data_IF_423416070066
#
_entry.id   IF_423416070066
#
_cell.length_a   1.000
_cell.length_b   1.000
_cell.length_c   1.000
_cell.angle_alpha   90.00
_cell.angle_beta   90.00
_cell.angle_gamma   90.00
#
_symmetry.space_group_name_H-M   'P 1'
#
loop_
_entity.id
_entity.type
_entity.pdbx_description
1 polymer ?
#
# COMPACT_ATOMS: atom_id res chain seq x y z
N UNK A 1 -73.27 15.69 9.91
CA UNK A 1 -72.38 15.34 8.77
C UNK A 1 -71.52 13.85 8.55
N UNK A 2 -71.58 13.02 7.94
CA UNK A 2 -71.25 11.84 7.53
C UNK A 2 -69.66 11.49 7.07
N UNK A 3 -68.62 11.98 7.52
CA UNK A 3 -67.86 11.68 6.65
C UNK A 3 -67.26 10.27 5.96
N UNK A 4 -67.61 10.00 4.74
CA UNK A 4 -66.92 8.88 4.02
C UNK A 4 -65.90 9.07 3.47
N UNK A 5 -65.59 7.43 4.05
CA UNK A 5 -64.03 7.38 3.87
C UNK A 5 -64.11 6.52 2.35
N UNK A 6 -62.92 6.84 2.10
CA UNK A 6 -62.56 6.78 0.57
C UNK A 6 -61.92 5.07 0.35
N UNK A 7 -62.70 4.40 0.10
CA UNK A 7 -61.69 2.75 -0.42
C UNK A 7 -60.31 2.88 -0.64
N UNK A 8 -59.23 2.35 0.08
CA UNK A 8 -57.79 2.44 -0.18
C UNK A 8 -57.49 2.23 -1.38
N UNK A 9 -56.65 2.58 -1.90
CA UNK A 9 -55.68 2.70 -3.35
C UNK A 9 -54.57 1.53 -3.21
N UNK A 10 -55.35 0.59 -3.85
CA UNK A 10 -53.67 -0.58 -3.29
C UNK A 10 -53.08 -0.35 -4.43
N UNK A 11 -51.96 0.38 -3.25
CA UNK A 11 -50.37 0.28 -4.02
C UNK A 11 -50.06 -0.70 -4.19
N UNK A 12 -49.88 -0.42 -5.95
CA UNK A 12 -49.75 -1.68 -7.17
C UNK A 12 -48.09 -2.12 -6.34
N UNK A 13 -47.57 -3.43 -5.73
CA UNK A 13 -46.15 -2.74 -5.41
C UNK A 13 -45.58 -3.50 -6.71
N UNK A 14 -44.71 -2.56 -7.69
CA UNK A 14 -44.15 -3.04 -8.58
C UNK A 14 -42.54 -3.46 -8.59
N UNK A 15 -42.43 -4.39 -7.78
CA UNK A 15 -41.02 -4.99 -7.55
C UNK A 15 -40.49 -4.63 -9.18
N UNK A 16 -39.51 -3.85 -9.53
CA UNK A 16 -38.71 -3.83 -10.08
C UNK A 16 -38.05 -5.18 -10.08
N UNK A 17 -38.03 -6.36 -10.74
CA UNK A 17 -37.13 -7.35 -11.41
C UNK A 17 -35.68 -6.92 -11.37
N UNK A 18 -34.82 -7.36 -9.69
CA UNK A 18 -33.55 -6.76 -9.83
C UNK A 18 -32.90 -7.92 -10.83
N UNK A 19 -32.60 -7.42 -12.26
CA UNK A 19 -31.57 -7.90 -13.04
C UNK A 19 -29.99 -8.14 -12.29
N UNK A 20 -30.10 -9.29 -11.53
CA UNK A 20 -28.87 -9.95 -10.83
C UNK A 20 -27.99 -9.67 -11.93
N UNK A 21 -26.92 -8.86 -11.97
CA UNK A 21 -25.64 -8.52 -12.63
C UNK A 21 -25.43 -9.94 -13.41
N UNK A 22 -25.67 -10.43 -14.28
CA UNK A 22 -24.71 -12.06 -14.95
C UNK A 22 -23.59 -11.68 -14.79
N UNK A 23 -22.70 -12.16 -13.96
CA UNK A 23 -21.05 -12.13 -14.24
C UNK A 23 -21.06 -12.68 -15.25
N UNK A 24 -20.80 -12.00 -16.38
CA UNK A 24 -20.48 -12.62 -18.40
C UNK A 24 -19.17 -13.67 -17.64
N UNK A 25 -19.65 -15.00 -17.13
CA UNK A 25 -18.77 -16.05 -17.72
C UNK A 25 -18.17 -15.63 -19.32
N UNK A 26 -16.61 -15.65 -19.61
CA UNK A 26 -16.05 -14.91 -21.19
C UNK A 26 -16.12 -16.54 -21.47
N UNK A 27 -16.03 -17.72 -20.69
CA UNK A 27 -16.07 -18.69 -21.02
C UNK A 27 -17.42 -19.68 -21.33
N UNK A 28 -18.07 -20.27 -22.56
CA UNK A 28 -18.77 -20.78 -22.59
C UNK A 28 -18.58 -22.18 -21.94
N UNK A 29 -17.43 -22.55 -21.66
CA UNK A 29 -16.50 -24.16 -20.92
C UNK A 29 -17.97 -24.48 -20.32
N UNK A 30 -18.63 -23.73 -19.30
CA UNK A 30 -19.59 -24.61 -18.38
C UNK A 30 -20.35 -24.82 -18.85
N UNK A 31 -20.85 -24.40 -20.26
CA UNK A 31 -22.12 -24.51 -20.52
C UNK A 31 -21.48 -26.06 -21.47
N UNK A 32 -20.71 -25.95 -22.57
CA UNK A 32 -20.04 -26.67 -23.19
C UNK A 32 -19.91 -28.28 -22.16
N UNK A 33 -19.90 -28.31 -20.88
CA UNK A 33 -19.49 -29.56 -20.41
C UNK A 33 -20.36 -30.41 -19.53
N UNK A 34 -21.91 -28.99 -19.67
CA UNK A 34 -22.92 -29.86 -18.98
C UNK A 34 -23.75 -30.72 -19.61
N UNK A 35 -23.67 -31.45 -18.88
CA UNK A 35 -24.73 -33.08 -19.33
C UNK A 35 -25.78 -32.74 -18.39
N UNK A 36 -27.62 -32.96 -19.32
CA UNK A 36 -28.46 -32.41 -19.05
C UNK A 36 -28.96 -34.26 -18.23
N UNK A 37 -28.05 -35.06 -18.47
CA UNK A 37 -28.63 -36.71 -17.81
C UNK A 37 -27.73 -36.94 -16.73
N UNK A 38 -27.05 -36.37 -16.37
CA UNK A 38 -26.04 -36.08 -14.68
C UNK A 38 -26.92 -35.08 -13.98
N UNK A 39 -26.82 -35.01 -12.55
CA UNK A 39 -27.34 -34.65 -11.59
C UNK A 39 -26.11 -33.04 -11.45
N UNK A 40 -27.09 -32.56 -10.64
CA UNK A 40 -26.39 -30.77 -10.65
C UNK A 40 -25.27 -30.92 -9.51
N UNK A 41 -24.99 -32.04 -8.72
CA UNK A 41 -23.39 -32.41 -7.88
C UNK A 41 -22.71 -33.00 -8.52
N UNK A 42 -23.09 -33.65 -9.63
CA UNK A 42 -22.40 -34.70 -10.40
C UNK A 42 -21.83 -33.98 -11.30
N UNK A 43 -22.24 -32.68 -11.56
CA UNK A 43 -22.24 -32.05 -13.08
C UNK A 43 -20.81 -30.91 -12.52
N UNK A 44 -21.08 -30.48 -11.69
CA UNK A 44 -20.38 -29.14 -10.25
C UNK A 44 -19.01 -30.15 -10.06
N UNK A 45 -19.05 -31.54 -9.71
CA UNK A 45 -17.78 -32.74 -9.14
C UNK A 45 -16.50 -32.73 -10.08
N UNK A 46 -17.39 -33.03 -11.64
CA UNK A 46 -16.76 -33.16 -12.84
C UNK A 46 -16.15 -32.02 -13.05
N UNK A 47 -17.17 -30.75 -12.88
CA UNK A 47 -16.10 -29.72 -13.43
C UNK A 47 -15.22 -29.05 -12.61
N UNK A 48 -14.96 -29.79 -11.38
CA UNK A 48 -14.09 -29.33 -10.10
C UNK A 48 -14.52 -27.99 -9.16
N UNK A 49 -15.59 -27.69 -9.45
CA UNK A 49 -16.44 -27.03 -8.90
C UNK A 49 -17.20 -27.35 -7.49
N UNK A 50 -17.50 -26.62 -6.41
CA UNK A 50 -17.69 -26.32 -5.09
C UNK A 50 -18.66 -26.38 -5.35
N UNK A 51 -20.11 -26.82 -4.52
CA UNK A 51 -21.23 -26.22 -4.76
C UNK A 51 -21.03 -25.67 -2.62
N UNK A 52 -21.19 -24.38 -2.82
CA UNK A 52 -21.12 -23.78 -1.60
C UNK A 52 -22.37 -24.24 -0.35
N UNK A 53 -22.79 -25.60 -0.58
CA UNK A 53 -23.28 -25.89 0.84
C UNK A 53 -22.29 -26.69 1.74
N UNK A 54 -22.56 -26.49 3.39
CA UNK A 54 -21.88 -26.39 4.35
C UNK A 54 -21.48 -28.03 4.42
N UNK A 55 -21.47 -28.73 3.47
CA UNK A 55 -21.15 -30.63 3.89
C UNK A 55 -20.38 -30.44 2.89
N UNK A 56 -18.89 -30.49 3.17
CA UNK A 56 -17.38 -30.77 2.63
C UNK A 56 -17.42 -32.10 1.51
N UNK A 57 -17.79 -33.21 1.94
CA UNK A 57 -17.29 -34.74 1.13
C UNK A 57 -18.31 -34.97 0.07
N UNK A 58 -19.33 -34.27 0.02
CA UNK A 58 -20.43 -34.65 -1.15
C UNK A 58 -19.84 -34.54 -2.46
N UNK A 59 -18.80 -33.77 -2.93
CA UNK A 59 -17.79 -33.62 -4.43
C UNK A 59 -17.55 -35.48 -4.53
N UNK A 60 -16.66 -35.78 -3.32
CA UNK A 60 -15.63 -36.91 -3.24
C UNK A 60 -16.80 -38.35 -3.86
N UNK A 61 -17.69 -38.38 -2.93
CA UNK A 61 -18.69 -39.51 -3.47
C UNK A 61 -19.36 -39.27 -4.44
N UNK A 62 -19.39 -38.27 -5.27
CA UNK A 62 -20.27 -38.18 -6.47
C UNK A 62 -19.42 -38.47 -7.36
N UNK A 63 -17.81 -38.35 -7.63
CA UNK A 63 -16.65 -38.64 -8.29
C UNK A 63 -16.29 -40.31 -8.05
N UNK A 64 -16.54 -40.57 -6.68
CA UNK A 64 -16.48 -41.97 -6.43
C UNK A 64 -17.78 -43.04 -7.60
N UNK A 65 -18.68 -42.33 -7.27
CA UNK A 65 -20.18 -43.21 -7.56
C UNK A 65 -20.26 -43.26 -9.12
N UNK A 66 -19.70 -42.14 -10.04
CA UNK A 66 -19.65 -41.63 -11.39
C UNK A 66 -18.50 -43.01 -11.90
N UNK A 67 -17.08 -43.21 -10.87
CA UNK A 67 -15.84 -43.49 -11.19
C UNK A 67 -15.22 -42.92 -12.01
N UNK A 68 -15.14 -41.38 -12.29
CA UNK A 68 -14.68 -40.54 -13.10
C UNK A 68 -13.57 -39.89 -12.27
N UNK A 69 -12.59 -39.16 -13.01
CA UNK A 69 -11.92 -38.07 -12.50
C UNK A 69 -12.17 -36.90 -12.78
N UNK A 70 -12.45 -36.02 -11.82
CA UNK A 70 -12.92 -34.57 -12.22
C UNK A 70 -11.66 -33.73 -13.36
N UNK A 71 -12.10 -32.80 -13.90
CA UNK A 71 -11.47 -32.18 -15.20
C UNK A 71 -11.84 -30.72 -14.83
N UNK A 72 -10.94 -30.24 -13.65
CA UNK A 72 -11.44 -28.44 -13.63
C UNK A 72 -11.29 -27.50 -14.04
N UNK A 73 -12.15 -27.52 -14.51
CA UNK A 73 -12.56 -25.96 -16.00
C UNK A 73 -11.75 -25.22 -15.18
N UNK A 74 -10.56 -24.53 -16.30
CA UNK A 74 -9.98 -23.14 -16.32
C UNK A 74 -10.65 -22.02 -16.86
N UNK A 75 -11.15 -21.30 -15.61
CA UNK A 75 -12.33 -20.03 -15.60
C UNK A 75 -10.86 -18.56 -15.07
N UNK A 76 -10.76 -18.38 -16.72
CA UNK A 76 -10.56 -17.30 -16.80
C UNK A 76 -11.21 -16.12 -16.30
N UNK A 77 -10.97 -15.81 -14.95
CA UNK A 77 -11.77 -14.77 -14.10
C UNK A 77 -10.96 -13.41 -14.63
N UNK A 78 -11.81 -13.00 -15.20
CA UNK A 78 -11.50 -10.75 -15.15
C UNK A 78 -11.05 -10.66 -13.78
N UNK A 79 -10.79 -10.38 -13.85
CA UNK A 79 -9.96 -8.78 -12.03
C UNK A 79 -11.55 -8.02 -12.51
N UNK A 80 -11.92 -8.49 -11.24
CA UNK A 80 -13.48 -6.80 -11.10
C UNK A 80 -12.65 -6.04 -11.23
N UNK A 81 -12.77 -4.67 -11.86
CA UNK A 81 -12.94 -3.47 -11.96
C UNK A 81 -12.79 -2.93 -10.42
N UNK A 82 -12.05 -2.46 -10.15
CA UNK A 82 -12.25 -1.19 -9.01
C UNK A 82 -13.54 -0.60 -8.77
N UNK A 83 -14.07 -1.14 -8.04
CA UNK A 83 -15.57 -0.81 -7.81
C UNK A 83 -15.13 0.72 -7.22
N UNK A 84 -15.37 1.79 -8.74
CA UNK A 84 -15.24 3.55 -8.39
C UNK A 84 -16.04 3.98 -6.91
N UNK A 85 -15.47 4.93 -6.35
CA UNK A 85 -16.00 4.72 -5.18
C UNK A 85 -17.05 5.92 -5.86
N UNK A 86 -18.53 5.35 -4.82
CA UNK A 86 -19.62 6.15 -5.52
C UNK A 86 -19.72 7.46 -5.20
N UNK A 87 -19.94 8.25 -5.58
CA UNK A 87 -20.72 9.60 -5.22
C UNK A 87 -21.19 10.07 -3.50
N UNK A 88 -21.04 11.14 -2.88
CA UNK A 88 -21.66 11.38 -1.85
C UNK A 88 -23.19 11.94 -2.38
N UNK A 89 -24.44 11.47 -1.93
CA UNK A 89 -25.67 12.67 -2.19
C UNK A 89 -25.41 13.95 -1.82
N UNK A 90 -25.99 14.81 -2.42
CA UNK A 90 -25.84 15.92 -2.17
C UNK A 90 -26.04 17.08 -0.87
N UNK A 91 -26.99 16.18 -0.06
CA UNK A 91 -27.16 16.59 1.99
C UNK A 91 -26.23 15.89 2.09
N UNK A 92 -25.72 14.82 1.80
CA UNK A 92 -24.35 14.42 2.64
C UNK A 92 -22.71 15.53 2.76
N UNK A 93 -23.16 16.18 1.24
CA UNK A 93 -21.78 16.92 0.99
C UNK A 93 -22.04 18.07 1.61
N UNK A 94 -23.30 18.59 1.51
CA UNK A 94 -23.19 19.90 2.73
C UNK A 94 -23.12 19.39 3.74
N UNK A 95 -23.51 18.50 4.35
CA UNK A 95 -23.65 18.23 5.75
C UNK A 95 -22.25 17.79 6.03
N UNK A 96 -21.03 17.68 5.30
CA UNK A 96 -19.77 17.46 5.59
C UNK A 96 -19.11 18.78 5.41
N UNK A 97 -19.66 19.13 4.30
CA UNK A 97 -18.59 21.00 4.30
C UNK A 97 -18.94 21.51 5.51
N UNK A 98 -20.44 21.73 5.85
CA UNK A 98 -20.40 22.67 7.08
C UNK A 98 -19.64 22.12 8.46
N UNK A 99 -19.67 21.04 8.79
CA UNK A 99 -19.03 20.37 9.84
C UNK A 99 -17.54 20.91 9.11
N UNK A 100 -16.71 20.83 8.88
CA UNK A 100 -15.43 20.64 8.14
C UNK A 100 -14.96 22.28 8.25
N UNK A 101 -16.06 23.00 7.94
CA UNK A 101 -15.75 24.53 7.65
C UNK A 101 -15.58 24.99 9.28
N UNK A 102 -16.25 24.73 10.08
CA UNK A 102 -16.70 24.96 11.72
C UNK A 102 -15.08 24.27 12.51
N UNK A 103 -15.09 23.34 12.08
CA UNK A 103 -14.15 22.48 13.12
C UNK A 103 -12.62 21.83 12.28
N UNK A 104 -12.84 22.03 11.32
CA UNK A 104 -11.52 21.30 10.66
C UNK A 104 -11.21 19.93 10.42
N UNK A 105 -10.47 19.26 10.73
CA UNK A 105 -10.09 17.95 10.78
C UNK A 105 -10.20 17.26 12.65
N UNK A 106 -10.92 18.27 13.38
CA UNK A 106 -10.80 18.17 14.50
C UNK A 106 -12.57 17.12 14.72
N UNK A 107 -12.58 15.94 14.59
CA UNK A 107 -13.43 14.84 14.39
C UNK A 107 -14.32 14.51 15.82
N UNK A 108 -13.54 14.70 17.30
CA UNK A 108 -14.53 14.42 18.19
C UNK A 108 -15.31 16.07 18.87
N UNK A 109 -14.96 16.94 18.00
CA UNK A 109 -15.54 18.14 17.98
C UNK A 109 -16.47 17.77 17.15
N UNK A 110 -16.83 17.79 15.94
CA UNK A 110 -17.61 17.70 15.44
C UNK A 110 -18.83 17.08 15.87
N UNK A 111 -18.21 15.36 16.41
CA UNK A 111 -19.22 14.54 17.39
C UNK A 111 -19.83 14.96 18.34
N UNK A 112 -19.47 16.18 19.23
CA UNK A 112 -19.95 17.14 20.03
C UNK A 112 -20.41 18.01 19.66
N UNK A 113 -21.13 18.38 18.42
CA UNK A 113 -21.77 19.93 17.64
C UNK A 113 -22.67 18.96 17.33
N UNK A 114 -23.65 19.04 18.76
CA UNK A 114 -24.75 18.62 18.29
C UNK A 114 -25.84 19.03 17.28
N UNK A 115 -25.80 20.52 17.56
CA UNK A 115 -26.35 21.07 16.20
C UNK A 115 -25.81 21.15 14.47
N UNK A 116 -25.28 21.15 14.63
CA UNK A 116 -24.28 20.46 13.34
C UNK A 116 -24.51 18.95 12.50
N UNK A 117 -24.15 17.84 13.98
CA UNK A 117 -24.46 17.04 14.16
C UNK A 117 -25.30 16.32 14.15
N UNK A 118 -26.77 16.43 13.62
CA UNK A 118 -27.81 16.64 13.69
C UNK A 118 -28.23 14.61 13.14
N UNK A 119 -27.28 13.70 12.42
CA UNK A 119 -27.27 12.35 12.66
C UNK A 119 -26.55 11.52 13.67
N UNK A 120 -25.81 12.34 14.96
CA UNK A 120 -25.49 11.83 15.55
C UNK A 120 -24.23 10.91 15.29
N UNK A 121 -23.40 11.09 14.20
CA UNK A 121 -22.32 10.22 14.01
C UNK A 121 -21.12 10.64 14.62
N UNK A 122 -20.76 8.84 15.11
CA UNK A 122 -19.54 9.06 15.37
C UNK A 122 -18.60 9.50 15.09
N UNK A 123 -17.43 10.08 15.85
CA UNK A 123 -16.01 10.30 15.08
C UNK A 123 -15.42 9.61 13.98
N UNK A 124 -15.80 8.28 14.31
CA UNK A 124 -15.17 7.59 12.99
C UNK A 124 -15.94 7.62 11.50
N UNK A 125 -17.25 7.51 12.36
CA UNK A 125 -18.17 7.53 10.76
C UNK A 125 -17.98 9.23 10.23
N UNK A 126 -17.81 9.87 11.29
CA UNK A 126 -17.27 11.57 10.19
C UNK A 126 -16.29 11.75 9.79
N UNK A 127 -15.01 11.17 10.16
CA UNK A 127 -13.53 10.45 9.71
C UNK A 127 -14.27 9.99 8.19
N UNK A 128 -14.23 8.83 8.30
CA UNK A 128 -14.76 8.25 7.03
C UNK A 128 -15.44 8.94 5.99
N UNK A 129 -16.41 10.15 6.25
CA UNK A 129 -17.56 10.60 5.73
C UNK A 129 -16.85 11.55 4.88
N UNK A 130 -15.84 12.54 5.94
CA UNK A 130 -14.79 13.38 5.36
C UNK A 130 -13.89 13.32 4.85
N UNK A 131 -13.29 12.16 4.89
CA UNK A 131 -12.35 11.75 3.97
C UNK A 131 -12.74 11.01 2.52
N UNK A 132 -13.91 10.63 2.52
CA UNK A 132 -14.43 10.35 1.33
C UNK A 132 -14.64 11.90 0.80
N UNK A 133 -15.54 12.60 1.25
CA UNK A 133 -15.68 14.01 0.41
C UNK A 133 -14.49 14.52 0.35
N UNK A 134 -13.46 14.59 0.64
CA UNK A 134 -12.40 15.12 0.33
C UNK A 134 -11.98 14.80 -0.61
N UNK A 135 -11.49 13.57 -0.98
CA UNK A 135 -11.10 12.86 -2.22
C UNK A 135 -11.71 12.70 -3.19
N UNK A 136 -13.44 13.35 -2.72
CA UNK A 136 -13.99 13.41 -4.44
C UNK A 136 -14.01 14.54 -4.50
N UNK A 137 -14.42 15.74 -4.08
CA UNK A 137 -14.95 16.87 -3.92
C UNK A 137 -13.63 18.24 -3.54
N UNK A 138 -12.66 17.41 -2.84
CA UNK A 138 -11.55 18.80 -2.36
C UNK A 138 -11.56 18.94 -1.01
N UNK A 139 -10.54 19.21 -0.17
CA UNK A 139 -11.25 20.28 1.19
C UNK A 139 -11.54 21.12 1.58
N UNK A 140 -12.44 21.69 2.10
CA UNK A 140 -13.02 22.61 1.25
C UNK A 140 -12.30 24.08 2.43
N UNK A 141 -11.61 23.84 3.14
CA UNK A 141 -10.95 25.21 3.85
C UNK A 141 -9.74 25.24 3.07
N UNK A 142 -9.12 24.06 1.93
CA UNK A 142 -8.07 24.44 1.08
C UNK A 142 -8.60 24.86 -0.07
N UNK A 143 -8.70 26.42 0.36
CA UNK A 143 -9.22 27.20 -0.93
C UNK A 143 -7.55 27.66 -1.23
N UNK A 144 -7.69 27.77 -2.79
CA UNK A 144 -6.23 27.81 -3.73
C UNK A 144 -5.38 28.93 -3.29
N UNK A 145 -5.42 29.40 -2.42
CA UNK A 145 -4.24 30.04 -1.61
C UNK A 145 -3.26 29.20 -0.46
N UNK A 146 -3.84 27.94 -0.11
CA UNK A 146 -3.06 26.91 0.49
C UNK A 146 -2.32 26.21 -0.37
N UNK A 147 -2.51 26.38 -1.80
CA UNK A 147 -1.70 24.89 -2.58
C UNK A 147 -0.56 25.98 -3.27
N UNK A 148 -0.37 27.44 -3.07
CA UNK A 148 0.62 28.04 -3.60
C UNK A 148 1.74 28.12 -2.36
N UNK A 149 1.17 28.06 -0.87
CA UNK A 149 1.65 28.13 0.29
C UNK A 149 2.50 26.66 0.20
N UNK A 150 1.83 25.56 -0.15
CA UNK A 150 2.45 24.10 0.24
C UNK A 150 3.50 24.18 -0.98
N UNK A 151 3.44 24.97 -2.18
CA UNK A 151 4.73 24.83 -2.85
C UNK A 151 5.56 25.56 -2.60
N UNK A 152 5.53 26.76 -2.04
CA UNK A 152 6.11 27.67 -1.36
C UNK A 152 7.14 27.07 -0.26
N UNK A 153 6.72 25.95 0.27
CA UNK A 153 6.90 25.16 1.43
C UNK A 153 7.84 24.28 0.68
N UNK A 154 7.36 23.80 -0.35
CA UNK A 154 8.09 21.95 -1.11
C UNK A 154 9.56 23.14 -1.48
N UNK A 155 9.33 24.32 -2.38
CA UNK A 155 10.46 25.11 -2.85
C UNK A 155 11.67 25.77 -1.77
N UNK A 156 11.32 25.89 -0.33
CA UNK A 156 12.10 26.29 0.56
C UNK A 156 12.54 25.26 1.38
N UNK A 157 12.26 23.78 1.31
CA UNK A 157 12.55 22.40 1.95
C UNK A 157 14.09 21.90 0.69
N UNK A 158 13.72 22.95 -0.39
CA UNK A 158 14.49 22.21 -1.91
C UNK A 158 15.55 23.07 -1.92
N UNK A 159 15.94 24.62 -1.31
CA UNK A 159 16.71 25.40 -1.23
C UNK A 159 17.48 25.17 -0.28
N UNK A 160 16.82 24.80 0.97
CA UNK A 160 17.79 24.42 2.16
C UNK A 160 18.75 22.84 1.83
N UNK A 161 17.98 22.13 1.77
CA UNK A 161 18.39 20.74 0.59
C UNK A 161 19.47 21.32 0.33
N UNK A 162 19.42 21.99 -1.35
CA UNK A 162 20.72 22.27 -1.61
C UNK A 162 22.11 23.18 -0.84
N UNK A 163 21.24 24.01 -0.15
CA UNK A 163 22.39 25.03 0.34
C UNK A 163 22.99 24.37 1.32
N UNK A 164 23.06 23.11 2.06
CA UNK A 164 22.98 21.96 3.11
C UNK A 164 24.47 21.49 2.12
N UNK A 165 23.83 20.75 0.93
CA UNK A 165 24.65 19.74 0.24
C UNK A 165 26.09 21.08 -0.43
N UNK A 166 26.03 22.23 -0.84
CA UNK A 166 26.71 23.22 -0.85
C UNK A 166 27.64 23.13 0.19
N UNK A 167 27.47 23.48 1.12
CA UNK A 167 28.04 23.59 2.18
C UNK A 167 28.70 22.46 2.91
N UNK A 168 28.33 21.07 2.46
CA UNK A 168 29.13 19.97 2.81
C UNK A 168 29.94 19.95 1.51
N UNK A 169 29.90 19.94 0.28
CA UNK A 169 30.83 20.00 -0.29
C UNK A 169 32.00 21.07 -0.17
N UNK A 170 31.58 22.23 0.45
CA UNK A 170 32.54 23.38 0.48
C UNK A 170 33.83 23.02 1.45
N UNK A 171 33.56 22.03 2.23
CA UNK A 171 34.34 21.72 3.79
C UNK A 171 34.87 20.26 3.37
N UNK A 172 34.09 19.45 2.11
CA UNK A 172 34.78 18.41 1.85
C UNK A 172 36.50 19.03 1.20
N UNK A 173 36.18 19.99 0.27
CA UNK A 173 37.16 20.55 -0.68
C UNK A 173 38.12 21.33 0.12
N UNK A 174 37.55 21.70 1.67
CA UNK A 174 38.63 22.47 2.35
C UNK A 174 39.73 21.86 3.16
N UNK A 175 38.65 20.20 3.42
CA UNK A 175 39.86 18.96 4.09
C UNK A 175 40.18 18.82 3.30
N UNK A 176 40.08 18.44 2.04
CA UNK A 176 40.96 17.69 0.52
C UNK A 176 42.22 18.68 0.76
N UNK A 177 41.97 19.84 0.68
CA UNK A 177 43.09 21.01 0.12
C UNK A 177 44.04 20.66 1.75
N UNK A 178 43.60 20.92 3.06
CA UNK A 178 44.45 20.68 4.04
C UNK A 178 45.16 19.56 4.16
N UNK A 179 44.39 18.37 3.71
CA UNK A 179 45.09 16.76 3.59
C UNK A 179 46.63 17.12 2.78
N UNK A 180 45.75 17.50 1.14
CA UNK A 180 47.57 17.60 0.21
C UNK A 180 48.22 18.91 0.83
N UNK A 181 47.85 19.60 1.54
CA UNK A 181 48.81 20.42 2.13
C UNK A 181 50.01 19.87 3.17
N UNK A 182 49.33 18.97 3.92
CA UNK A 182 49.65 18.18 5.41
C UNK A 182 50.93 17.40 4.28
N UNK A 183 50.18 16.79 3.10
CA UNK A 183 51.22 15.58 2.38
C UNK A 183 52.71 16.36 1.97
N UNK A 184 52.69 17.43 1.19
CA UNK A 184 53.82 18.04 1.11
C UNK A 184 54.53 18.52 2.27
N UNK A 185 53.95 19.16 3.31
CA UNK A 185 55.19 19.08 4.19
C UNK A 185 55.52 18.01 4.96
N UNK A 186 54.94 17.14 4.67
CA UNK A 186 55.70 15.46 5.48
C UNK A 186 57.21 15.31 4.29
N UNK A 187 57.03 15.51 2.90
CA UNK A 187 57.79 15.39 1.95
C UNK A 187 59.19 16.32 2.22
N UNK A 188 58.67 17.51 2.37
CA UNK A 188 59.72 18.78 2.54
C UNK A 188 60.40 18.18 3.68
N UNK A 189 60.07 17.31 4.73
CA UNK A 189 60.45 16.98 5.92
C UNK A 189 61.73 15.81 6.06
N UNK A 190 61.19 15.05 4.90
CA UNK A 190 62.19 13.70 4.41
C UNK A 190 63.19 14.26 3.91
N UNK A 191 62.93 14.89 2.90
CA UNK A 191 64.28 15.75 2.31
C UNK A 191 65.46 16.27 3.23
N UNK A 192 64.97 16.59 4.27
CA UNK A 192 66.21 17.31 5.51
C UNK A 192 66.27 16.19 6.08
N UNK A 193 66.42 15.12 5.93
CA UNK A 193 66.74 14.22 7.28
C UNK A 193 67.49 13.38 6.94
N UNK A 194 67.71 13.27 5.26
CA UNK A 194 68.70 12.05 4.61
C UNK A 194 69.92 12.80 4.22
N UNK A 195 70.25 14.17 4.30
CA UNK A 195 71.59 14.56 4.80
C UNK A 195 72.32 15.24 5.77
N UNK A 196 71.97 13.79 6.67
CA UNK A 196 72.37 13.65 8.07
C UNK A 196 72.91 12.60 8.66
N UNK A 197 73.26 11.54 7.86
CA UNK A 197 74.23 10.16 7.84
C UNK A 197 74.58 9.47 6.97
N UNK A 198 76.13 9.61 6.81
CA UNK A 198 76.94 9.09 6.00
C UNK A 198 77.04 7.39 6.41
N UNK A 199 77.11 6.58 5.80
CA UNK A 199 78.67 5.79 5.71
C UNK A 199 78.65 4.54 6.92
N UNK A 200 78.14 3.64 6.26
CA UNK A 200 78.99 2.17 6.36
C UNK A 200 78.24 0.83 6.70
N UNK A 201 79.17 -0.25 5.70
CA UNK A 201 79.37 -1.54 5.33
C UNK A 201 78.08 -1.81 5.30
N UNK A 202 78.47 -3.11 4.56
CA UNK A 202 78.08 -4.50 3.26
C UNK A 202 77.67 -5.42 4.37
N UNK A 203 77.23 -6.40 3.49
CA UNK A 203 77.42 -8.28 3.29
C UNK A 203 76.09 -8.55 4.10
N UNK A 204 75.36 -9.90 3.78
CA UNK A 204 75.51 -10.47 1.78
C UNK A 204 73.78 -11.24 2.04
N UNK A 205 73.98 -11.55 1.10
CA UNK A 205 73.03 -12.47 -0.07
C UNK A 205 72.36 -14.29 1.01
N UNK A 206 72.27 -15.03 0.16
CA UNK A 206 70.63 -15.25 -0.26
C UNK A 206 69.87 -16.27 0.33
N UNK A 207 68.43 -16.07 -0.44
CA UNK A 207 67.61 -17.47 -0.54
C UNK A 207 66.61 -16.99 -0.88
N UNK A 208 65.87 -18.57 -1.96
CA UNK A 208 64.82 -18.08 -2.78
C UNK A 208 63.33 -17.95 -1.69
N UNK A 209 61.83 -18.13 -2.20
CA UNK A 209 61.10 -18.39 -2.61
C UNK A 209 59.92 -18.02 -3.03
N UNK A 210 59.54 -18.55 -3.68
CA UNK A 210 57.80 -18.99 -4.24
C UNK A 210 56.98 -18.27 -3.95
N UNK A 211 55.70 -18.16 -5.14
CA UNK A 211 54.51 -17.84 -5.65
C UNK A 211 53.41 -17.49 -4.23
N UNK A 212 52.72 -17.12 -4.40
CA UNK A 212 50.91 -16.80 -4.55
C UNK A 212 50.45 -15.99 -4.74
N UNK A 213 49.92 -15.55 -5.85
CA UNK A 213 48.43 -14.72 -6.17
C UNK A 213 47.34 -15.13 -5.35
N UNK A 214 47.22 -14.45 -4.41
CA UNK A 214 45.42 -14.76 -4.49
C UNK A 214 44.71 -13.44 -4.37
N UNK A 215 44.04 -12.95 -5.35
CA UNK A 215 42.79 -12.48 -5.58
C UNK A 215 42.22 -13.08 -4.73
N UNK A 216 41.85 -11.67 -3.84
CA UNK A 216 40.44 -11.82 -3.05
C UNK A 216 39.71 -10.94 -3.55
N UNK A 217 38.42 -11.45 -4.41
CA UNK A 217 37.40 -11.27 -5.13
C UNK A 217 36.54 -11.17 -3.39
N UNK A 218 36.21 -9.94 -3.20
CA UNK A 218 35.37 -9.73 -2.15
C UNK A 218 33.36 -9.31 -2.73
N UNK A 219 33.30 -10.85 -3.07
CA UNK A 219 31.84 -11.33 -2.51
C UNK A 219 31.01 -10.48 -2.01
N UNK A 220 30.62 -9.63 -2.20
CA UNK A 220 29.62 -8.66 -1.19
C UNK A 220 27.79 -9.91 -1.34
N UNK A 221 28.39 -10.63 -0.45
CA UNK A 221 27.25 -11.67 -0.02
C UNK A 221 25.81 -10.61 0.62
N UNK A 222 25.12 -10.05 -0.38
CA UNK A 222 24.21 -9.78 0.01
C UNK A 222 22.87 -10.62 1.04
N UNK A 223 23.38 -10.24 2.32
CA UNK A 223 22.36 -10.98 3.13
C UNK A 223 21.25 -10.41 3.13
N UNK A 224 20.25 -11.39 2.21
CA UNK A 224 18.72 -11.31 2.60
C UNK A 224 18.05 -10.89 4.27
N UNK A 225 17.94 -9.76 4.40
CA UNK A 225 17.54 -9.74 5.49
C UNK A 225 15.80 -10.38 6.22
N UNK A 226 16.30 -11.15 6.84
CA UNK A 226 14.59 -11.62 7.06
C UNK A 226 13.78 -10.65 7.65
N UNK A 227 12.57 -10.88 6.36
CA UNK A 227 11.24 -9.81 6.66
C UNK A 227 10.66 -9.66 7.88
N UNK A 228 11.04 -9.09 9.11
CA UNK A 228 10.36 -9.08 10.12
C UNK A 228 8.99 -8.77 10.32
N UNK A 229 8.32 -10.02 10.85
CA UNK A 229 7.28 -10.46 11.05
C UNK A 229 6.55 -8.91 11.93
N UNK A 230 5.21 -8.28 11.29
CA UNK A 230 5.05 -7.85 12.52
C UNK A 230 4.13 -8.07 13.88
N UNK A 231 5.05 -7.29 14.23
CA UNK A 231 4.16 -7.74 15.67
C UNK A 231 2.71 -7.59 16.35
N UNK A 232 2.08 -8.80 16.25
CA UNK A 232 0.42 -8.74 16.65
C UNK A 232 0.15 -8.14 17.99
N UNK A 233 -0.26 -6.97 17.91
CA UNK A 233 -0.62 -6.05 18.94
C UNK A 233 -2.03 -6.88 19.32
N UNK A 234 -1.45 -7.68 20.76
CA UNK A 234 -2.40 -8.15 21.59
C UNK A 234 -3.59 -6.71 22.19
N UNK A 235 -4.74 -6.94 22.17
CA UNK A 235 -5.59 -6.20 21.99
C UNK A 235 -6.34 -7.27 23.61
N UNK A 236 -5.81 -6.86 24.52
CA UNK A 236 -6.26 -7.03 26.04
C UNK A 236 -7.98 -6.21 26.57
N UNK A 237 -8.70 -7.05 26.15
CA UNK A 237 -10.42 -6.60 26.54
C UNK A 237 -10.64 -6.84 28.01
N UNK A 238 -10.59 -5.45 28.13
CA UNK A 238 -10.73 -5.70 30.24
C UNK A 238 -12.29 -5.88 29.82
N UNK A 239 -12.36 -6.97 30.75
CA UNK A 239 -14.24 -7.49 31.03
C UNK A 239 -14.29 -6.29 31.90
N UNK A 240 -15.65 -5.90 31.36
CA UNK A 240 -16.68 -5.22 32.72
C UNK A 240 -17.17 -6.16 34.16
#
# INVERSE_FOLDING_TARGET
>A
MGHKIKPGAKCGNKYKKMKWGTNQILNNAPKDRWDKSKTLLENFSLMGLKLTHKRHDLTQVSLDKLGMKADPIKLKIKEAAPKGVSPLSWNDQHYYRELMLKHGDKYDKMQMDIKLNNRQLTAKELEKGCRKFIVLYGHPLVTDITFDQYQEQQEKEKKEQEEKERQQKEKEEKEEKARQLKLKQQQQKSNITDNKKGTSKQISTPAAAKSKQQASSSSIKIQKTPISKPKETVIIKKKK
#
